data_IF_008851161978
#
_entry.id   IF_008851161978
#
_cell.length_a   1.000
_cell.length_b   1.000
_cell.length_c   1.000
_cell.angle_alpha   90.00
_cell.angle_beta   90.00
_cell.angle_gamma   90.00
#
_symmetry.space_group_name_H-M   'P 1'
#
loop_
_entity.id
_entity.type
_entity.pdbx_description
1 polymer ?
#
# COMPACT_ATOMS: atom_id res chain seq x y z
N UNK A 1 8.79 6.91 14.90
CA UNK A 1 10.10 8.00 14.16
C UNK A 1 9.59 8.88 13.06
N UNK A 2 8.57 8.47 12.45
CA UNK A 2 8.06 9.77 10.82
C UNK A 2 7.04 10.60 11.76
N UNK A 3 6.81 10.15 12.48
CA UNK A 3 5.83 11.88 13.46
C UNK A 3 6.77 12.21 14.13
N UNK A 4 7.97 11.85 14.91
CA UNK A 4 9.12 12.95 15.36
C UNK A 4 9.68 13.10 14.09
N UNK A 5 10.38 13.30 13.32
CA UNK A 5 10.69 13.57 12.28
C UNK A 5 10.20 14.77 11.80
N UNK A 6 8.80 14.43 11.19
CA UNK A 6 7.66 15.22 10.64
C UNK A 6 7.23 16.65 11.72
N UNK A 7 7.29 15.98 13.03
CA UNK A 7 7.55 17.00 13.94
C UNK A 7 8.97 18.36 14.06
N UNK A 8 9.99 17.34 13.89
CA UNK A 8 11.18 18.17 14.02
C UNK A 8 11.39 19.42 12.69
N UNK A 9 10.59 18.71 11.67
CA UNK A 9 10.76 19.87 10.36
C UNK A 9 9.41 20.65 10.38
N UNK A 10 8.64 20.80 11.29
CA UNK A 10 7.24 21.21 11.56
C UNK A 10 6.53 20.86 10.00
N UNK A 11 6.34 20.00 9.76
CA UNK A 11 5.46 19.69 8.59
C UNK A 11 4.59 18.51 8.93
N UNK A 12 3.38 17.90 8.74
CA UNK A 12 2.82 17.09 8.20
C UNK A 12 2.82 16.32 7.58
N UNK A 13 2.72 15.02 7.64
CA UNK A 13 3.18 14.15 6.58
C UNK A 13 1.96 12.82 6.42
N UNK A 14 1.41 13.00 5.13
CA UNK A 14 0.72 12.11 4.48
C UNK A 14 1.21 11.04 4.48
N UNK A 15 0.86 9.56 4.95
CA UNK A 15 1.19 8.70 5.26
C UNK A 15 -0.26 7.61 4.45
N UNK A 16 0.16 6.34 4.18
CA UNK A 16 -0.39 5.39 3.49
C UNK A 16 0.01 4.26 4.44
N UNK A 17 -0.90 3.26 5.02
CA UNK A 17 -0.87 2.10 5.57
C UNK A 17 -0.48 0.84 4.89
N UNK A 18 1.27 0.26 4.90
CA UNK A 18 1.12 -0.77 4.17
C UNK A 18 0.53 -2.03 4.71
N UNK A 19 -0.38 -3.07 3.99
CA UNK A 19 -1.24 -4.02 4.38
C UNK A 19 -0.83 -5.29 3.78
N UNK A 20 -0.49 -5.83 4.69
CA UNK A 20 0.03 -7.77 4.14
C UNK A 20 -0.98 -8.30 3.65
N UNK A 21 -1.95 -8.39 2.78
CA UNK A 21 -3.42 -8.76 2.68
C UNK A 21 -3.07 -10.52 1.89
N UNK A 22 -1.90 -10.60 1.59
CA UNK A 22 -1.52 -11.97 0.84
C UNK A 22 -0.88 -12.61 2.20
N UNK A 23 -0.74 -12.21 3.16
CA UNK A 23 -0.52 -13.30 4.45
C UNK A 23 1.02 -13.88 4.16
N UNK A 24 1.87 -13.24 3.47
CA UNK A 24 3.30 -13.34 2.61
C UNK A 24 4.00 -13.45 4.53
N UNK A 25 4.69 -14.56 4.38
CA UNK A 25 5.70 -14.33 5.65
C UNK A 25 7.39 -13.56 5.42
N UNK A 26 7.13 -13.44 4.57
CA UNK A 26 8.77 -12.72 3.59
C UNK A 26 8.20 -11.15 3.34
N UNK A 27 7.11 -11.12 3.74
CA UNK A 27 7.11 -9.26 2.92
C UNK A 27 6.33 -8.94 4.55
N UNK A 28 6.42 -7.08 4.37
CA UNK A 28 6.50 -6.23 5.83
C UNK A 28 4.93 -6.09 5.55
N UNK A 29 4.56 -5.06 6.59
CA UNK A 29 3.17 -4.73 6.62
C UNK A 29 2.47 -5.16 7.49
N UNK A 30 0.89 -4.52 8.32
CA UNK A 30 0.13 -4.55 9.29
C UNK A 30 -0.69 -6.09 8.70
N UNK A 31 -1.19 -6.83 9.25
CA UNK A 31 -1.91 -7.92 8.87
C UNK A 31 -2.71 -6.86 9.03
N UNK A 32 -4.18 -7.87 8.20
CA UNK A 32 -5.76 -6.73 8.33
C UNK A 32 -6.34 -6.80 9.26
N UNK A 33 -6.30 -7.82 10.23
CA UNK A 33 -6.98 -7.34 11.56
C UNK A 33 -6.26 -6.16 12.18
N UNK A 34 -4.68 -6.07 12.68
CA UNK A 34 -2.92 -5.20 12.89
C UNK A 34 -3.87 -4.01 12.86
N UNK A 35 -3.75 -3.61 11.50
CA UNK A 35 -4.05 -2.26 10.77
C UNK A 35 -5.40 -1.80 11.36
N UNK A 36 -6.44 -2.15 11.43
CA UNK A 36 -7.87 -1.99 12.19
C UNK A 36 -7.70 -1.79 13.79
N UNK A 37 -6.91 -2.40 14.51
CA UNK A 37 -6.52 -2.44 16.06
C UNK A 37 -5.70 -1.42 16.32
N UNK A 38 -4.60 -1.06 15.39
CA UNK A 38 -3.76 0.10 15.68
C UNK A 38 -4.31 1.68 14.83
N UNK A 39 -5.27 1.25 14.07
CA UNK A 39 -5.62 2.92 13.32
C UNK A 39 -5.78 3.82 14.06
N UNK A 40 -6.41 3.86 15.17
CA UNK A 40 -6.58 5.22 15.92
C UNK A 40 -5.07 5.65 16.68
N UNK A 41 -4.75 4.73 17.58
CA UNK A 41 -3.34 4.94 17.93
C UNK A 41 -1.90 5.97 16.98
N UNK A 42 -2.92 4.99 15.52
CA UNK A 42 -1.59 5.80 14.55
C UNK A 42 -2.20 7.78 13.95
N UNK A 43 -3.86 7.94 14.18
CA UNK A 43 -4.37 8.82 13.44
C UNK A 43 -4.48 9.73 14.59
N UNK A 44 -3.96 9.21 16.33
CA UNK A 44 -3.07 10.33 17.37
C UNK A 44 -2.22 10.82 17.32
N UNK A 45 -1.21 10.54 16.14
CA UNK A 45 0.42 10.81 16.05
C UNK A 45 -0.16 12.64 14.89
N UNK A 46 0.32 13.40 15.70
CA UNK A 46 0.07 14.92 15.36
C UNK A 46 0.35 15.43 14.60
N UNK A 47 1.74 14.84 13.70
CA UNK A 47 2.19 14.95 12.75
C UNK A 47 1.98 14.07 11.27
N UNK A 48 1.26 12.99 11.58
CA UNK A 48 0.70 12.08 10.59
C UNK A 48 -0.96 12.42 9.98
N UNK A 49 -1.07 12.21 8.55
CA UNK A 49 -1.93 12.13 8.42
C UNK A 49 -2.27 11.04 7.38
N UNK A 50 -3.13 10.23 7.59
CA UNK A 50 -3.43 8.84 7.48
C UNK A 50 -4.51 8.93 5.77
N UNK A 51 -3.97 8.63 4.50
CA UNK A 51 -4.48 8.88 3.65
C UNK A 51 -5.12 8.25 2.51
N UNK A 52 -4.71 6.90 3.23
CA UNK A 52 -5.02 5.42 2.63
C UNK A 52 -4.01 4.15 2.85
N UNK A 53 -4.15 3.38 1.95
CA UNK A 53 -4.05 1.90 2.24
C UNK A 53 -2.66 1.86 1.16
N UNK A 54 -1.85 0.73 1.15
CA UNK A 54 -1.51 0.08 -0.01
C UNK A 54 -0.56 -1.62 0.36
N UNK A 55 -0.75 -2.28 -0.51
CA UNK A 55 -0.25 -3.54 -0.31
C UNK A 55 0.54 -3.86 -1.86
N UNK A 56 1.29 -5.32 -1.46
CA UNK A 56 2.04 -5.96 -2.54
C UNK A 56 1.59 -6.76 -3.01
N UNK A 57 0.42 -7.26 -4.02
CA UNK A 57 0.42 -8.76 -4.43
C UNK A 57 1.73 -9.50 -4.43
N UNK A 58 1.41 -10.93 -4.50
CA UNK A 58 2.15 -11.56 -5.25
C UNK A 58 2.52 -11.55 -6.34
N UNK A 59 3.95 -11.78 -6.83
CA UNK A 59 3.87 -12.15 -8.08
C UNK A 59 3.31 -13.31 -8.61
N UNK A 60 3.03 -12.88 -9.75
CA UNK A 60 1.68 -13.78 -10.63
C UNK A 60 1.90 -13.65 -12.53
N UNK A 61 1.99 -14.79 -13.03
CA UNK A 61 1.82 -14.57 -13.90
C UNK A 61 0.65 -13.88 -15.16
N UNK A 62 -0.54 -14.37 -14.29
CA UNK A 62 -1.63 -13.79 -14.84
C UNK A 62 -2.59 -13.23 -13.52
N UNK A 63 -2.37 -11.49 -14.27
CA UNK A 63 -3.09 -10.63 -13.36
C UNK A 63 -4.18 -11.18 -12.26
N UNK A 64 -5.57 -11.81 -12.64
CA UNK A 64 -6.57 -12.24 -12.31
C UNK A 64 -6.48 -12.83 -11.46
N UNK A 65 -4.85 -13.70 -10.65
CA UNK A 65 -4.81 -14.36 -9.43
C UNK A 65 -4.97 -13.31 -8.36
N UNK A 66 -4.14 -12.24 -8.55
CA UNK A 66 -3.65 -11.32 -7.47
C UNK A 66 -5.25 -10.13 -7.58
N UNK A 67 -6.34 -10.49 -8.16
CA UNK A 67 -7.39 -9.83 -7.93
C UNK A 67 -7.75 -9.57 -6.80
N UNK A 68 -8.25 -10.93 -5.98
CA UNK A 68 -9.04 -11.02 -4.58
C UNK A 68 -8.20 -10.60 -3.58
N UNK A 69 -6.90 -10.03 -3.38
CA UNK A 69 -6.03 -9.37 -3.01
C UNK A 69 -6.24 -7.78 -3.21
N UNK A 70 -6.55 -7.19 -4.01
CA UNK A 70 -7.25 -5.50 -4.41
C UNK A 70 -8.65 -5.20 -3.67
N UNK A 71 -9.26 -6.83 -4.02
CA UNK A 71 -10.61 -6.54 -3.25
C UNK A 71 -10.67 -6.11 -2.06
N UNK A 72 -9.95 -6.91 -1.28
CA UNK A 72 -9.93 -7.05 0.15
C UNK A 72 -9.03 -5.76 0.67
N UNK A 73 -7.90 -5.54 -0.28
CA UNK A 73 -7.15 -4.36 0.32
C UNK A 73 -8.37 -3.36 0.12
N UNK A 74 -9.44 -3.12 -1.06
CA UNK A 74 -10.56 -2.31 -0.77
C UNK A 74 -11.51 -2.39 0.31
N UNK A 75 -11.81 -3.57 0.88
CA UNK A 75 -12.66 -3.82 1.98
C UNK A 75 -12.22 -3.40 3.13
N UNK A 76 -10.84 -3.48 3.72
CA UNK A 76 -10.05 -3.08 5.15
C UNK A 76 -9.59 -1.76 5.01
N UNK A 77 -9.98 -1.00 3.57
CA UNK A 77 -9.84 0.67 3.49
C UNK A 77 -11.43 1.03 4.32
N UNK A 78 -12.55 0.57 3.34
CA UNK A 78 -13.57 0.98 3.95
C UNK A 78 -14.11 1.02 5.31
N UNK A 79 -13.47 -0.28 6.18
CA UNK A 79 -13.36 -0.70 7.19
C UNK A 79 -12.88 0.05 8.34
N UNK A 80 -11.81 1.22 7.55
CA UNK A 80 -10.76 1.65 8.35
C UNK A 80 -11.65 2.88 8.19
N UNK A 81 -12.33 3.42 7.15
CA UNK A 81 -13.20 4.88 6.43
C UNK A 81 -14.16 5.11 7.46
N UNK A 82 -14.84 3.72 7.87
CA UNK A 82 -15.70 3.44 9.09
C UNK A 82 -15.69 3.97 10.99
N UNK A 83 -14.32 3.43 10.71
CA UNK A 83 -13.62 3.73 12.32
C UNK A 83 -13.38 4.88 12.36
N UNK A 84 -12.79 5.51 11.07
CA UNK A 84 -12.47 6.84 11.38
C UNK A 84 -13.39 7.65 11.33
N UNK A 85 -14.44 7.54 10.64
CA UNK A 85 -15.18 8.39 10.25
C UNK A 85 -15.00 9.76 9.60
N UNK A 86 -14.13 9.09 8.58
CA UNK A 86 -13.52 9.83 7.30
C UNK A 86 -12.72 9.05 5.94
N UNK A 87 -13.34 9.87 5.22
CA UNK A 87 -12.88 9.18 3.73
C UNK A 87 -10.93 9.09 3.88
N UNK A 88 -10.43 8.24 3.47
CA UNK A 88 -9.15 8.16 2.74
C UNK A 88 -9.33 7.83 1.21
N UNK A 89 -8.31 8.70 1.13
CA UNK A 89 -8.61 9.10 -0.77
C UNK A 89 -7.58 7.83 -1.35
N UNK A 90 -6.94 7.10 -0.81
CA UNK A 90 -6.24 6.82 -1.81
C UNK A 90 -5.86 5.00 -1.59
N UNK A 91 -5.84 4.01 -2.32
CA UNK A 91 -5.22 2.64 -2.59
C UNK A 91 -4.10 2.85 -3.04
N UNK A 92 -2.90 2.50 -2.95
CA UNK A 92 -1.58 1.94 -3.81
C UNK A 92 -1.38 0.40 -3.74
N UNK A 93 -2.22 0.68 -5.19
CA UNK A 93 -1.50 -1.32 -5.76
C UNK A 93 -1.90 -1.18 -6.66
N UNK A 94 -1.36 -2.40 -7.31
CA UNK A 94 -0.75 -2.53 -8.65
C UNK A 94 0.67 -1.78 -8.75
N UNK A 95 1.20 -3.00 -9.91
CA UNK A 95 2.55 -2.76 -10.65
C UNK A 95 2.69 -3.11 -11.99
N UNK A 96 3.87 -3.25 -12.66
CA UNK A 96 3.47 -3.22 -14.12
C UNK A 96 3.18 -4.61 -14.50
N UNK A 97 3.25 -5.63 -13.70
CA UNK A 97 2.08 -6.63 -14.00
C UNK A 97 0.79 -6.76 -14.06
N UNK A 98 0.53 -6.46 -12.96
CA UNK A 98 -1.05 -6.33 -12.61
C UNK A 98 -2.22 -4.70 -12.49
N UNK A 99 -1.37 -3.91 -12.69
CA UNK A 99 -1.91 -2.49 -12.60
C UNK A 99 -3.29 -2.46 -13.53
N UNK A 100 -3.85 -3.24 -14.20
CA UNK A 100 -4.93 -2.94 -14.84
C UNK A 100 -6.23 -3.59 -14.18
N UNK A 101 -5.75 -4.86 -13.55
CA UNK A 101 -6.99 -5.65 -12.65
C UNK A 101 -7.02 -4.40 -11.57
N UNK A 102 -5.47 -4.09 -10.68
CA UNK A 102 -5.68 -2.75 -9.56
C UNK A 102 -6.50 -1.76 -9.62
N UNK A 103 -6.81 -1.14 -11.08
CA UNK A 103 -7.40 0.01 -11.17
C UNK A 103 -8.74 -0.63 -11.53
N UNK A 104 -9.40 -1.56 -11.93
CA UNK A 104 -10.46 -1.90 -11.86
C UNK A 104 -11.36 -2.28 -10.64
N UNK A 105 -10.58 -2.56 -9.70
CA UNK A 105 -10.87 -2.67 -8.04
C UNK A 105 -10.27 -1.56 -7.27
N UNK A 106 -9.95 -0.03 -8.13
CA UNK A 106 -10.00 0.76 -7.26
C UNK A 106 -9.03 1.05 -7.19
N UNK A 107 -7.75 1.28 -7.57
CA UNK A 107 -6.43 1.85 -7.12
C UNK A 107 -6.66 2.97 -7.53
N UNK A 108 -6.00 3.66 -7.21
CA UNK A 108 -5.77 5.00 -7.29
C UNK A 108 -4.47 5.45 -7.44
N UNK A 109 -3.62 5.25 -7.01
CA UNK A 109 -2.15 5.42 -7.31
C UNK A 109 -1.57 3.38 -7.63
N UNK A 110 -1.21 3.33 -9.01
CA UNK A 110 -0.21 2.53 -9.36
C UNK A 110 1.37 2.85 -9.40
N UNK A 111 2.01 1.55 -9.27
CA UNK A 111 3.29 1.39 -9.31
C UNK A 111 4.21 1.13 -10.45
N UNK A 112 4.21 1.51 -11.25
CA UNK A 112 4.86 1.14 -12.74
C UNK A 112 6.16 1.04 -12.89
N UNK A 113 7.06 0.28 -12.80
CA UNK A 113 8.42 0.54 -13.34
C UNK A 113 9.25 -0.32 -14.38
N UNK A 114 9.37 -1.61 -14.74
CA UNK A 114 9.61 -2.01 -15.37
C UNK A 114 9.00 -2.08 -16.86
N UNK A 115 7.36 -1.61 -17.39
CA UNK A 115 6.80 -1.15 -18.37
C UNK A 115 7.05 0.08 -18.93
N UNK A 116 7.76 0.97 -17.78
CA UNK A 116 8.05 2.38 -18.32
C UNK A 116 9.66 2.15 -18.73
N UNK A 117 10.59 1.80 -18.17
CA UNK A 117 11.84 1.83 -18.18
C UNK A 117 12.62 0.69 -18.46
N UNK A 118 11.55 -0.44 -18.32
CA UNK A 118 12.55 -1.69 -19.07
C UNK A 118 12.95 -2.45 -17.85
N UNK A 119 13.84 -3.66 -18.95
CA UNK A 119 14.28 -4.48 -17.64
C UNK A 119 15.82 -4.10 -17.00
N UNK A 120 15.92 -4.31 -15.58
CA UNK A 120 17.02 -4.03 -15.38
C UNK A 120 18.56 -4.60 -15.76
N UNK A 121 19.11 -3.12 -15.93
CA UNK A 121 20.63 -4.10 -16.67
C UNK A 121 21.40 -5.09 -15.84
N UNK A 122 21.75 -6.12 -15.98
CA UNK A 122 22.24 -7.09 -15.21
C UNK A 122 23.95 -6.54 -14.96
N UNK A 123 24.59 -6.74 -14.06
CA UNK A 123 25.82 -6.20 -13.75
C UNK A 123 26.93 -7.13 -14.92
N UNK A 124 27.60 -6.63 -15.81
CA UNK A 124 28.30 -7.65 -16.13
C UNK A 124 29.37 -7.94 -15.76
N UNK A 125 29.35 -9.79 -15.48
CA UNK A 125 31.08 -10.42 -14.66
C UNK A 125 32.16 -9.67 -15.73
N UNK A 126 32.63 -9.35 -15.05
CA UNK A 126 34.19 -9.09 -15.48
C UNK A 126 34.72 -10.21 -15.72
N UNK A 127 35.18 -10.49 -16.64
CA UNK A 127 36.18 -11.73 -17.24
C UNK A 127 37.44 -11.93 -16.23
#
# INVERSE_FOLDING_TARGET
EINKHAHNAAKDMPVLLEVNVAGEASKHGFAPGEVLEHLNAINDLPRLEIHGLMTLAPWSPEPENVRGVFQRLREIKEDCEQILGAPLPHLSMGMSGDFEVAIEEGATIVRVGTAIFGPRPRPQKEK
#
